data_IF_139788985914
#
_entry.id   IF_139788985914
#
_cell.length_a   1.000
_cell.length_b   1.000
_cell.length_c   1.000
_cell.angle_alpha   90.00
_cell.angle_beta   90.00
_cell.angle_gamma   90.00
#
_symmetry.space_group_name_H-M   'P 1'
#
loop_
_entity.id
_entity.type
_entity.pdbx_description
1 polymer ?
#
# COMPACT_ATOMS: atom_id res chain seq x y z
N UNK A 1 -9.15 2.37 -8.35
CA UNK A 1 -9.10 2.60 -6.66
C UNK A 1 -10.38 1.97 -6.07
N UNK A 2 -9.75 1.25 -4.82
CA UNK A 2 -10.81 0.72 -4.31
C UNK A 2 -11.07 1.38 -2.87
N UNK A 3 -12.51 1.19 -2.19
CA UNK A 3 -12.82 2.27 -1.27
C UNK A 3 -12.96 1.34 0.14
N UNK A 4 -12.50 2.44 1.11
CA UNK A 4 -12.39 1.88 2.62
C UNK A 4 -12.76 2.97 3.55
N UNK A 5 -14.36 2.94 4.27
CA UNK A 5 -14.64 3.39 5.72
C UNK A 5 -14.45 4.93 4.95
N UNK A 6 -14.72 5.98 4.15
CA UNK A 6 -14.14 6.71 4.18
C UNK A 6 -13.23 7.64 3.26
N UNK A 7 -12.07 6.51 2.96
CA UNK A 7 -11.16 6.22 2.32
C UNK A 7 -10.81 5.69 1.01
N UNK A 8 -9.95 6.02 0.09
CA UNK A 8 -10.13 5.51 -1.15
C UNK A 8 -8.12 5.05 -1.28
N UNK A 9 -8.10 3.80 -1.97
CA UNK A 9 -6.78 3.71 -1.85
C UNK A 9 -6.87 3.29 -3.63
N UNK A 10 -5.33 3.78 -4.29
CA UNK A 10 -5.35 3.81 -5.86
C UNK A 10 -5.48 2.44 -6.37
N UNK A 11 -5.23 1.41 -5.73
CA UNK A 11 -4.73 0.43 -6.33
C UNK A 11 -4.47 -0.42 -5.04
N UNK A 12 -5.47 -1.83 -5.12
CA UNK A 12 -5.49 -2.71 -4.60
C UNK A 12 -5.10 -4.43 -5.18
N UNK A 13 -3.80 -4.96 -4.87
CA UNK A 13 -3.63 -6.15 -4.73
C UNK A 13 -4.25 -7.56 -4.41
N UNK A 14 -4.99 -7.54 -4.97
CA UNK A 14 -5.89 -8.99 -4.57
C UNK A 14 -5.09 -10.50 -4.02
N UNK A 15 -5.13 -11.17 -3.33
CA UNK A 15 -4.07 -12.49 -2.72
C UNK A 15 -4.79 -13.49 -4.45
N UNK A 16 -3.36 -14.14 -4.84
CA UNK A 16 -3.78 -14.49 -5.89
C UNK A 16 -4.79 -16.02 -5.37
N UNK A 17 -5.02 -16.12 -4.40
CA UNK A 17 -5.53 -17.71 -4.06
C UNK A 17 -6.89 -17.74 -3.07
N UNK A 18 -7.04 -16.32 -2.86
CA UNK A 18 -8.04 -15.66 -1.76
C UNK A 18 -8.81 -14.63 -2.48
N UNK A 19 -9.74 -14.38 -3.61
CA UNK A 19 -10.11 -13.46 -4.06
C UNK A 19 -10.41 -12.53 -3.21
N UNK A 20 -11.14 -12.21 -2.36
CA UNK A 20 -11.78 -11.61 -1.83
C UNK A 20 -10.52 -10.86 -1.00
N UNK A 21 -9.50 -11.27 -0.37
CA UNK A 21 -8.28 -10.75 0.50
C UNK A 21 -7.50 -9.45 -0.43
N UNK A 22 -6.96 -8.88 0.44
CA UNK A 22 -5.62 -7.68 -0.39
C UNK A 22 -4.82 -8.13 0.51
N UNK A 23 -3.97 -8.36 -0.31
CA UNK A 23 -2.07 -8.06 -0.30
C UNK A 23 -1.64 -7.19 0.11
N UNK A 24 -2.09 -5.74 -0.42
CA UNK A 24 -1.18 -4.77 -0.34
C UNK A 24 -2.16 -3.80 -1.02
N UNK A 25 -2.37 -2.38 -0.06
CA UNK A 25 -2.65 -1.33 -1.37
C UNK A 25 -1.35 -0.56 -1.57
N UNK A 26 -1.64 -0.42 -2.49
CA UNK A 26 -0.34 0.78 -3.81
C UNK A 26 -1.33 2.45 -3.58
N UNK A 27 -0.74 3.42 -2.96
CA UNK A 27 -0.80 4.95 -2.99
C UNK A 27 0.16 5.61 -3.96
N UNK A 28 -0.21 6.27 -4.71
CA UNK A 28 0.61 7.38 -5.71
C UNK A 28 0.43 8.49 -4.99
N UNK A 29 1.33 9.52 -4.86
CA UNK A 29 1.04 10.83 -4.94
C UNK A 29 0.63 11.54 -5.73
N UNK A 30 -0.76 12.20 -5.19
CA UNK A 30 -1.43 13.24 -5.43
C UNK A 30 -0.73 14.28 -6.83
N UNK A 31 -1.39 14.69 -7.68
CA UNK A 31 -0.93 15.36 -8.85
C UNK A 31 -0.30 16.70 -8.79
N UNK A 32 -0.74 17.44 -7.17
CA UNK A 32 -0.20 18.43 -6.89
C UNK A 32 1.09 18.37 -6.14
N UNK A 33 2.12 17.67 -5.88
CA UNK A 33 3.09 17.66 -5.39
C UNK A 33 4.22 18.75 -5.53
N UNK A 34 4.18 19.74 -5.04
CA UNK A 34 4.77 21.05 -5.33
C UNK A 34 5.33 21.92 -4.17
N UNK A 35 4.12 21.63 -2.60
CA UNK A 35 5.64 22.05 -1.29
C UNK A 35 4.90 21.39 -0.11
N UNK A 36 6.01 21.77 0.85
CA UNK A 36 5.62 21.98 1.87
C UNK A 36 5.49 20.76 2.66
N UNK A 37 6.53 20.34 4.08
CA UNK A 37 6.77 19.49 4.84
C UNK A 37 4.84 19.38 5.59
N UNK A 38 4.35 20.03 5.16
CA UNK A 38 2.49 19.60 5.64
C UNK A 38 1.84 18.53 4.68
N UNK A 39 2.73 18.26 3.81
CA UNK A 39 1.97 17.00 2.97
C UNK A 39 2.75 15.89 3.59
N UNK A 40 4.04 15.70 3.31
CA UNK A 40 4.70 14.59 3.88
C UNK A 40 3.60 14.40 5.55
N UNK A 41 3.44 14.68 6.20
CA UNK A 41 2.58 14.69 7.33
C UNK A 41 1.46 13.91 7.10
N UNK A 42 0.63 14.62 6.37
CA UNK A 42 -0.16 14.27 5.67
C UNK A 42 0.21 12.62 5.22
N UNK A 43 0.63 12.30 4.38
CA UNK A 43 1.02 11.13 3.81
C UNK A 43 1.34 10.08 4.75
N UNK A 44 2.33 10.55 5.87
CA UNK A 44 2.07 9.42 7.53
C UNK A 44 1.04 9.41 8.05
N UNK A 45 0.21 10.54 8.30
CA UNK A 45 -0.70 10.34 8.80
C UNK A 45 -1.65 9.30 7.77
N UNK A 46 -1.97 9.38 7.08
CA UNK A 46 -2.67 8.44 6.01
C UNK A 46 -2.49 7.32 5.91
N UNK A 47 -1.27 7.24 6.03
CA UNK A 47 -0.43 5.87 6.01
C UNK A 47 -1.22 4.82 7.10
N UNK A 48 -0.78 5.48 8.45
CA UNK A 48 -0.85 5.26 9.98
C UNK A 48 -2.28 4.96 9.90
N UNK A 49 -3.18 5.44 9.58
CA UNK A 49 -4.40 5.54 9.52
C UNK A 49 -5.24 4.83 8.84
N UNK A 50 -5.02 4.12 7.83
CA UNK A 50 -5.20 2.85 6.55
C UNK A 50 -4.63 1.20 7.23
N UNK A 51 -2.90 1.49 7.89
CA UNK A 51 -2.38 0.70 8.59
C UNK A 51 -3.16 0.22 9.83
N UNK A 52 -4.23 1.35 10.60
CA UNK A 52 -4.67 0.91 11.95
C UNK A 52 -5.93 0.37 11.66
N UNK A 53 -6.07 0.34 9.71
CA UNK A 53 -7.62 -0.77 9.18
C UNK A 53 -7.39 -1.76 9.18
N UNK A 54 -6.29 -1.79 8.79
CA UNK A 54 -5.87 -3.26 8.87
C UNK A 54 -4.92 -3.31 7.04
N UNK A 55 -4.87 -2.31 6.52
CA UNK A 55 -3.97 -2.74 5.03
C UNK A 55 -2.53 -2.29 5.82
N UNK A 56 -2.03 -3.36 4.77
CA UNK A 56 -0.80 -3.27 4.02
C UNK A 56 -0.19 -1.89 3.21
N UNK A 57 0.41 -1.00 3.55
CA UNK A 57 0.43 0.03 2.41
C UNK A 57 1.94 0.05 1.54
N UNK A 58 2.17 0.38 0.72
CA UNK A 58 3.11 0.50 -0.72
C UNK A 58 3.10 1.90 -0.92
N UNK A 59 3.98 2.56 -0.98
CA UNK A 59 3.66 4.08 -1.61
C UNK A 59 4.79 4.65 -3.01
N UNK A 60 4.56 5.08 -3.87
CA UNK A 60 5.18 5.32 -5.03
C UNK A 60 5.58 6.58 -5.16
N UNK A 61 6.03 7.31 -5.23
CA UNK A 61 6.08 8.54 -5.57
C UNK A 61 6.22 9.19 -6.73
N UNK A 62 5.72 9.77 -7.54
CA UNK A 62 6.07 10.34 -8.94
C UNK A 62 7.64 10.46 -9.31
N UNK A 63 8.14 11.33 -8.24
CA UNK A 63 9.67 11.71 -8.51
C UNK A 63 10.56 10.67 -8.71
N UNK A 64 9.90 10.28 -7.71
CA UNK A 64 11.37 8.88 -7.22
C UNK A 64 11.15 7.87 -8.45
N UNK A 65 9.41 7.17 -8.96
CA UNK A 65 9.53 6.48 -10.05
C UNK A 65 10.08 7.62 -11.64
N UNK A 66 10.30 8.84 -11.33
CA UNK A 66 10.76 9.28 -12.93
C UNK A 66 11.74 9.44 -12.69
N UNK A 67 12.25 9.56 -11.53
CA UNK A 67 14.36 9.46 -11.95
C UNK A 67 14.82 7.73 -11.33
N UNK A 68 14.13 7.01 -10.92
CA UNK A 68 14.72 5.46 -10.45
C UNK A 68 13.46 4.48 -11.18
N UNK A 69 12.97 4.47 -11.97
CA UNK A 69 11.98 3.93 -12.23
C UNK A 69 12.34 2.20 -11.79
N UNK A 70 13.13 1.85 -12.47
CA UNK A 70 13.71 0.52 -11.99
C UNK A 70 13.81 0.23 -10.52
N UNK A 71 14.37 0.94 -9.64
CA UNK A 71 14.06 0.76 -8.34
C UNK A 71 13.32 0.37 -7.81
N UNK A 72 12.31 1.35 -8.13
CA UNK A 72 10.88 1.87 -7.92
C UNK A 72 10.28 0.51 -7.76
N UNK A 73 10.19 0.02 -9.24
CA UNK A 73 9.80 -1.53 -9.30
C UNK A 73 10.43 -2.67 -8.77
N UNK A 74 11.42 -2.68 -8.33
CA UNK A 74 12.52 -3.82 -7.37
C UNK A 74 11.45 -3.82 -6.10
N UNK A 75 11.54 -2.57 -5.79
CA UNK A 75 11.28 -2.25 -4.14
C UNK A 75 9.82 -2.74 -4.05
N UNK A 76 8.89 -2.48 -5.26
CA UNK A 76 7.22 -3.19 -4.88
C UNK A 76 7.50 -4.33 -5.07
N UNK A 77 8.10 -5.07 -6.39
CA UNK A 77 8.24 -6.42 -6.39
C UNK A 77 8.65 -6.94 -5.22
N UNK A 78 9.75 -6.33 -4.18
CA UNK A 78 9.72 -7.07 -3.14
C UNK A 78 8.88 -6.63 -2.15
N UNK A 79 8.17 -5.89 -1.84
CA UNK A 79 6.95 -5.59 -1.16
C UNK A 79 6.09 -6.82 -1.45
N UNK A 80 5.64 -7.01 -2.70
CA UNK A 80 4.81 -8.27 -2.81
C UNK A 80 4.80 -9.25 -2.39
N UNK A 81 6.26 -9.58 -3.00
CA UNK A 81 7.14 -11.01 -2.60
C UNK A 81 6.82 -10.66 -0.86
N UNK A 82 7.32 -9.85 0.00
CA UNK A 82 7.31 -10.55 1.19
C UNK A 82 5.58 -10.38 2.14
N UNK A 83 4.81 -9.63 1.07
CA UNK A 83 3.09 -9.53 1.62
C UNK A 83 2.63 -10.94 1.71
N UNK A 84 3.11 -11.58 0.06
CA UNK A 84 2.46 -13.11 -0.40
C UNK A 84 2.91 -14.34 0.98
N UNK A 85 4.51 -13.62 1.32
CA UNK A 85 4.63 -14.75 2.48
C UNK A 85 4.30 -14.33 3.69
N UNK A 86 3.76 -13.47 4.27
CA UNK A 86 3.33 -12.62 5.58
C UNK A 86 1.69 -13.37 5.91
N UNK A 87 0.53 -13.95 4.97
CA UNK A 87 0.10 -14.18 5.13
C UNK A 87 -0.19 -15.84 5.84
N UNK A 88 1.09 -16.46 5.93
CA UNK A 88 0.30 -17.54 6.49
C UNK A 88 -0.84 -17.81 7.99
N UNK A 89 -1.93 -18.67 7.30
CA UNK A 89 -3.04 -18.09 7.86
C UNK A 89 -2.65 -18.59 9.29
N UNK A 90 -3.05 -17.88 10.58
CA UNK A 90 -3.44 -18.37 11.51
C UNK A 90 -4.61 -19.06 11.35
N UNK A 91 -4.45 -20.56 11.72
CA UNK A 91 -5.33 -21.28 11.59
C UNK A 91 -5.93 -21.47 13.20
N UNK A 92 -6.99 -20.57 13.62
CA UNK A 92 -7.87 -20.46 14.76
C UNK A 92 -8.29 -22.36 15.20
N UNK A 93 -7.93 -22.67 15.85
CA UNK A 93 -8.06 -24.05 16.37
C UNK A 93 -8.90 -23.64 17.50
N UNK A 94 -10.10 -23.90 17.69
CA UNK A 94 -11.14 -23.67 18.21
C UNK A 94 -11.59 -25.03 18.97
N UNK A 95 -11.22 -25.23 20.49
CA UNK A 95 -11.30 -26.36 21.22
C UNK A 95 -12.93 -26.87 21.40
#
# INVERSE_FOLDING_TARGET
QVGVAGYRIDIGVLHPEKPDEYILGIECDGANYHQAKSLRDRDRLRQEILENKGWKIHRIWSIDWFKHREAEIIRLLKTLSEAKKGQKTEMVVQD
#
